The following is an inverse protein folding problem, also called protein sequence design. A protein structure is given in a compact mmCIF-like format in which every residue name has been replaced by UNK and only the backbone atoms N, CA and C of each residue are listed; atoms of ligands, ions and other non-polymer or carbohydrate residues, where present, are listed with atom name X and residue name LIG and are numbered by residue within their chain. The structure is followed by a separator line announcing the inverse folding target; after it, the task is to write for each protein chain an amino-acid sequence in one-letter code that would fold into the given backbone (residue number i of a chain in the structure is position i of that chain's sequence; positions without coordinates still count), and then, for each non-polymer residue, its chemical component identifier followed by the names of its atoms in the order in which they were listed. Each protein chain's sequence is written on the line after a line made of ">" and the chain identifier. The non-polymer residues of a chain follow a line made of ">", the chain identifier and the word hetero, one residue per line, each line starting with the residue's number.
data_IF_747997590847
#
_entry.id   IF_747997590847
#
_cell.length_a   1.000
_cell.length_b   1.000
_cell.length_c   1.000
_cell.angle_alpha   90.00
_cell.angle_beta   90.00
_cell.angle_gamma   90.00
#
_symmetry.space_group_name_H-M   'P 1'
#
loop_
_entity.id
_entity.type
_entity.pdbx_description
1 polymer ?
#
# COMPACT_ATOMS: atom_id res chain seq x y z
N UNK A 1 2.58 3.09 9.91
CA UNK A 1 3.50 2.79 8.53
C UNK A 1 2.52 2.43 7.34
N UNK A 2 3.30 2.60 6.15
CA UNK A 2 2.06 3.08 5.09
C UNK A 2 2.42 1.46 4.28
N UNK A 3 1.96 0.35 3.10
CA UNK A 3 1.85 -0.22 2.13
C UNK A 3 1.05 0.05 1.33
N UNK A 4 1.69 0.12 -0.08
CA UNK A 4 1.20 0.26 -1.16
C UNK A 4 1.42 -0.13 -2.05
N UNK A 5 0.79 -0.68 -2.94
CA UNK A 5 1.13 -1.03 -4.33
C UNK A 5 1.36 0.19 -5.71
N UNK A 6 2.26 -0.24 -6.25
CA UNK A 6 2.85 0.73 -7.08
C UNK A 6 1.71 0.77 -8.44
N UNK A 7 0.79 -0.21 -8.35
CA UNK A 7 -0.20 0.21 -9.42
C UNK A 7 -1.47 0.01 -8.80
N UNK A 8 -1.86 0.78 -7.73
CA UNK A 8 -2.82 1.00 -6.67
C UNK A 8 -3.21 2.64 -7.00
N UNK A 9 -4.13 2.48 -8.49
CA UNK A 9 -4.58 4.27 -8.84
C UNK A 9 -5.77 4.42 -8.29
N UNK A 10 -6.41 3.67 -7.00
CA UNK A 10 -7.68 4.10 -6.38
C UNK A 10 -6.87 4.82 -5.54
N UNK A 11 -5.22 4.66 -5.13
CA UNK A 11 -4.99 5.77 -3.68
C UNK A 11 -3.29 5.65 -4.73
N UNK A 12 -3.07 6.92 -5.27
CA UNK A 12 -2.27 7.02 -5.54
C UNK A 12 -0.77 6.92 -5.36
N UNK A 13 0.26 6.45 -5.37
CA UNK A 13 1.43 6.29 -4.80
C UNK A 13 1.89 7.63 -5.03
N UNK A 14 1.97 8.07 -6.18
CA UNK A 14 3.10 9.57 -5.76
C UNK A 14 3.04 10.36 -4.81
N UNK A 15 1.30 10.77 -4.61
CA UNK A 15 0.52 12.38 -3.89
C UNK A 15 0.88 11.33 -2.36
N UNK A 16 0.77 10.06 -2.13
CA UNK A 16 0.81 9.73 -1.11
C UNK A 16 2.18 9.95 -0.48
N UNK A 17 2.89 9.79 -1.22
CA UNK A 17 4.31 9.25 -0.87
C UNK A 17 5.36 10.90 -0.60
N UNK A 18 4.43 11.72 -1.26
CA UNK A 18 4.82 13.30 -1.55
C UNK A 18 4.20 13.33 0.35
N UNK A 19 2.80 13.28 0.55
CA UNK A 19 2.30 13.68 1.33
C UNK A 19 3.16 13.04 3.07
N UNK A 20 3.79 11.43 2.96
CA UNK A 20 3.79 11.19 4.13
C UNK A 20 5.99 11.68 4.01
N UNK A 21 6.55 12.25 2.71
CA UNK A 21 7.60 12.76 2.70
C UNK A 21 7.48 13.83 3.78
N UNK A 22 6.73 14.61 3.56
CA UNK A 22 6.36 16.15 3.59
C UNK A 22 6.25 15.83 5.53
N UNK A 23 5.66 14.90 5.96
CA UNK A 23 5.57 14.27 7.91
C UNK A 23 6.14 14.09 8.37
N UNK A 24 7.35 13.37 7.40
CA UNK A 24 8.55 13.15 7.75
C UNK A 24 10.06 14.47 8.39
N UNK A 25 9.42 15.19 6.85
CA UNK A 25 10.14 16.13 7.15
C UNK A 25 9.70 16.99 8.59
N UNK A 26 8.59 16.99 8.92
CA UNK A 26 8.35 17.64 10.09
C UNK A 26 8.37 16.89 11.54
N UNK A 27 8.98 15.92 11.35
CA UNK A 27 9.72 15.37 12.47
C UNK A 27 8.47 13.96 12.98
N UNK A 28 7.20 13.36 11.88
CA UNK A 28 6.74 12.20 12.09
C UNK A 28 8.04 11.04 11.83
N UNK A 29 7.23 9.95 12.52
CA UNK A 29 7.90 8.33 12.26
C UNK A 29 7.03 7.56 11.65
N UNK A 30 7.31 8.18 10.07
CA UNK A 30 6.42 7.34 8.97
C UNK A 30 7.06 6.26 8.28
N UNK A 31 7.00 5.23 8.22
CA UNK A 31 7.66 4.30 7.40
C UNK A 31 6.60 3.82 6.31
N UNK A 32 7.37 3.84 5.17
CA UNK A 32 6.59 3.58 3.78
C UNK A 32 6.87 2.48 3.20
N UNK A 33 6.57 1.65 2.48
CA UNK A 33 6.99 0.34 1.41
C UNK A 33 6.05 0.70 0.02
N UNK A 34 6.91 0.96 -0.94
CA UNK A 34 5.81 0.54 -2.25
C UNK A 34 5.81 -0.68 -3.03
N UNK A 35 5.28 -1.36 -2.53
CA UNK A 35 5.41 -2.91 -3.76
C UNK A 35 5.36 -2.97 -4.73
N UNK A 36 6.37 -2.88 -5.73
CA UNK A 36 6.57 -2.94 -7.51
C UNK A 36 5.23 -3.68 -7.99
N UNK A 37 4.33 -3.40 -8.61
CA UNK A 37 3.26 -4.54 -9.63
C UNK A 37 2.04 -4.28 -8.72
N UNK A 38 2.37 -4.25 -7.31
CA UNK A 38 1.06 -4.77 -7.06
C UNK A 38 -0.26 -3.70 -7.10
N UNK A 39 -1.77 -4.20 -6.90
CA UNK A 39 -2.24 -3.56 -7.05
C UNK A 39 -3.30 -2.98 -5.65
N UNK A 40 -4.46 -2.55 -6.29
CA UNK A 40 -5.41 -2.31 -4.86
C UNK A 40 -5.79 -3.63 -4.41
N UNK A 41 -6.00 -3.81 -2.46
CA UNK A 41 -6.34 -5.06 -2.43
C UNK A 41 -5.26 -5.92 -2.61
N UNK A 42 -4.06 -6.17 -2.61
CA UNK A 42 -2.83 -6.92 -3.04
C UNK A 42 -2.42 -7.90 -1.71
N UNK A 43 -3.50 -7.10 -0.63
CA UNK A 43 -3.09 -8.05 0.52
C UNK A 43 -4.60 -9.26 0.69
N UNK A 44 -5.27 -9.01 0.12
CA UNK A 44 -6.23 -9.93 0.25
C UNK A 44 -6.01 -11.35 0.08
N UNK A 45 -6.24 -12.09 0.96
CA UNK A 45 -6.17 -13.69 -0.12
C UNK A 45 -7.04 -13.71 -1.10
N UNK A 46 -6.11 -14.78 -2.37
CA UNK A 46 -6.87 -15.62 -3.25
C UNK A 46 -8.45 -14.46 -4.09
N UNK A 47 -7.44 -13.33 -4.21
CA UNK A 47 -8.53 -12.44 -5.05
C UNK A 47 -8.09 -12.38 -6.20
N UNK A 48 -8.47 -12.92 -7.45
CA UNK A 48 -8.12 -12.68 -8.80
C UNK A 48 -7.78 -11.11 -9.22
N UNK A 49 -6.88 -11.20 -10.48
CA UNK A 49 -6.84 -9.64 -10.65
C UNK A 49 -8.57 -9.65 -11.38
N UNK A 50 -8.76 -8.21 -11.08
CA UNK A 50 -9.92 -7.79 -11.64
C UNK A 50 -9.76 -6.43 -11.99
N UNK A 51 -10.39 -6.08 -13.22
CA UNK A 51 -10.52 -4.81 -13.57
C UNK A 51 -12.38 -3.90 -13.00
N UNK A 52 -11.97 -2.64 -12.80
CA UNK A 52 -13.56 -2.15 -11.89
C UNK A 52 -13.22 -0.62 -12.52
N UNK A 53 -14.38 -0.30 -13.00
CA UNK A 53 -15.02 1.09 -13.60
C UNK A 53 -14.30 2.14 -12.22
N UNK A 54 -13.38 2.70 -12.69
CA UNK A 54 -13.26 4.34 -11.91
C UNK A 54 -14.34 5.14 -12.08
N UNK A 55 -15.15 4.87 -10.64
CA UNK A 55 -16.51 6.29 -10.05
C UNK A 55 -16.40 7.38 -10.56
N UNK A 56 -15.14 8.28 -11.08
CA UNK A 56 -15.09 9.95 -11.03
C UNK A 56 -14.26 9.87 -12.56
N UNK A 57 -13.65 10.16 -13.91
CA UNK A 57 -13.00 10.23 -14.59
C UNK A 57 -12.94 9.52 -15.83
N UNK A 58 -13.54 8.61 -15.82
CA UNK A 58 -13.92 7.86 -17.33
C UNK A 58 -12.91 6.38 -17.55
N UNK A 59 -11.97 6.94 -16.04
CA UNK A 59 -10.64 5.43 -16.01
C UNK A 59 -11.68 3.71 -15.70
N UNK A 60 -10.26 3.16 -15.47
CA UNK A 60 -10.04 1.69 -14.90
C UNK A 60 -9.15 1.65 -13.94
N UNK A 61 -9.56 0.71 -13.10
CA UNK A 61 -8.46 0.04 -11.80
C UNK A 61 -8.63 -1.07 -11.68
N UNK A 62 -7.61 -1.59 -11.70
CA UNK A 62 -7.22 -2.99 -10.85
C UNK A 62 -7.21 -3.31 -9.46
N UNK A 63 -7.32 -4.67 -9.24
CA UNK A 63 -7.37 -4.92 -7.40
C UNK A 63 -6.74 -6.75 -7.80
N UNK A 64 -6.45 -7.00 -6.97
CA UNK A 64 -6.00 -8.38 -6.93
C UNK A 64 -4.77 -8.79 -6.21
N UNK A 65 -4.81 -9.93 -5.54
CA UNK A 65 -3.99 -10.12 -4.53
C UNK A 65 -2.71 -10.23 -5.42
N UNK A 66 -1.43 -10.03 -4.61
CA UNK A 66 0.07 -9.99 -5.32
C UNK A 66 0.75 -11.00 -3.82
N UNK A 67 0.63 -12.19 -3.91
CA UNK A 67 0.94 -13.08 -2.99
C UNK A 67 2.52 -12.34 -2.22
N UNK A 68 3.52 -12.45 -3.02
CA UNK A 68 4.85 -11.82 -2.44
C UNK A 68 4.61 -10.48 -1.72
N UNK A 69 4.02 -9.55 -2.00
CA UNK A 69 3.56 -8.09 -1.00
C UNK A 69 3.02 -8.73 0.01
N UNK A 70 1.84 -9.67 -0.50
CA UNK A 70 1.24 -9.90 1.02
C UNK A 70 1.42 -10.63 1.91
N UNK A 71 2.86 -11.24 1.72
CA UNK A 71 3.95 -12.21 2.50
C UNK A 71 4.48 -11.58 3.50
N UNK A 72 5.18 -10.29 2.95
CA UNK A 72 5.63 -9.30 3.01
C UNK A 72 4.90 -8.57 4.30
N UNK A 73 4.22 -8.04 3.91
CA UNK A 73 3.19 -7.38 4.72
C UNK A 73 3.19 -7.52 6.02
N UNK A 74 2.42 -9.39 5.69
CA UNK A 74 2.23 -9.93 7.24
C UNK A 74 3.34 -9.98 7.71
N UNK A 75 4.61 -10.11 7.19
CA UNK A 75 5.85 -10.25 8.34
C UNK A 75 5.77 -8.64 8.80
N UNK A 76 6.40 -7.04 7.92
CA UNK A 76 6.37 -6.06 7.98
C UNK A 76 5.99 -5.52 9.14
N UNK A 77 4.18 -5.94 9.12
CA UNK A 77 3.07 -4.94 10.17
C UNK A 77 3.59 -6.13 11.49
N UNK A 78 3.41 -6.78 11.70
CA UNK A 78 3.69 -7.14 13.41
C UNK A 78 5.42 -6.91 13.56
N UNK A 79 6.12 -7.04 12.68
CA UNK A 79 7.85 -6.46 13.30
C UNK A 79 7.48 -5.04 13.71
N UNK A 80 6.85 -4.02 12.54
CA UNK A 80 6.64 -2.46 12.83
C UNK A 80 5.88 -1.94 14.69
N UNK A 81 4.74 -3.03 14.72
CA UNK A 81 4.12 -3.01 15.87
C UNK A 81 5.04 -3.51 17.13
N UNK A 82 5.81 -4.32 16.91
CA UNK A 82 6.90 -5.14 18.13
C UNK A 82 7.62 -3.72 18.55
N UNK A 83 8.06 -2.75 17.89
CA UNK A 83 8.85 -2.00 17.55
C UNK A 83 8.91 -0.73 18.62
N UNK A 84 7.19 -0.72 18.31
CA UNK A 84 6.36 0.15 19.19
C UNK A 84 5.24 0.17 20.77
N UNK A 85 4.94 -1.22 20.28
CA UNK A 85 4.12 -1.64 21.46
C UNK A 85 5.07 -2.50 22.54
N UNK A 86 6.41 -3.02 22.27
CA UNK A 86 7.01 -3.29 23.64
C UNK A 86 7.45 -2.58 24.48
N UNK A 87 7.31 -3.13 25.37
CA UNK A 87 8.36 -2.33 27.07
C UNK A 87 9.49 -2.71 26.71
#
# INVERSE_FOLDING_TARGET
>A
MVLIGSEDVAHSTGPCKALLDGAVTRGAKVEMQIYPGAYHHFDWPNLPRRELPFPTAGGVWFEGTDAAARQDAFSRVPSFLARFLTN
#
